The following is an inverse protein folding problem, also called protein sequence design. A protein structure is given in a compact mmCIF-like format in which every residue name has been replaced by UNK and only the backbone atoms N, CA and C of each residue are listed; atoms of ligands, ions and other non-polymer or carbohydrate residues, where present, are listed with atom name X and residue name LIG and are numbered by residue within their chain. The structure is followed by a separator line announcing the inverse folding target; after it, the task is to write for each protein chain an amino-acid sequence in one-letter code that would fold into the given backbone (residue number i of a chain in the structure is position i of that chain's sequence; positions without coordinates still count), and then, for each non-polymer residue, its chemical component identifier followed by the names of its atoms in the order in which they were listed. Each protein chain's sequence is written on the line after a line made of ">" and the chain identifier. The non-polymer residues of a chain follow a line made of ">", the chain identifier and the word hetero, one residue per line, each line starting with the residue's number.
data_IF_166820232370
#
_entry.id   IF_166820232370
#
_cell.length_a   1.000
_cell.length_b   1.000
_cell.length_c   1.000
_cell.angle_alpha   90.00
_cell.angle_beta   90.00
_cell.angle_gamma   90.00
#
_symmetry.space_group_name_H-M   'P 1'
#
loop_
_entity.id
_entity.type
_entity.pdbx_description
1 polymer ?
#
# COMPACT_ATOMS: atom_id res chain seq x y z
N UNK A 1 8.24 7.24 -13.67
CA UNK A 1 6.78 6.99 -13.92
C UNK A 1 6.34 7.91 -14.30
N UNK A 2 6.08 8.98 -15.45
CA UNK A 2 4.98 9.41 -15.49
C UNK A 2 4.18 8.34 -15.86
N UNK A 3 2.89 8.86 -15.21
CA UNK A 3 1.26 8.17 -15.61
C UNK A 3 0.73 7.19 -14.55
N UNK A 4 1.37 6.81 -13.60
CA UNK A 4 0.84 5.80 -13.05
C UNK A 4 0.61 6.12 -11.43
N UNK A 5 -0.99 6.27 -11.44
CA UNK A 5 -1.64 6.45 -9.87
C UNK A 5 -0.85 5.89 -8.85
N UNK A 6 -0.78 7.08 -7.61
CA UNK A 6 -0.76 6.56 -5.93
C UNK A 6 -1.96 5.98 -5.64
N UNK A 7 -1.98 4.83 -5.23
CA UNK A 7 -2.87 4.24 -3.90
C UNK A 7 -2.59 4.75 -2.83
N UNK A 8 -2.81 6.00 -2.33
CA UNK A 8 -2.07 7.14 -1.26
C UNK A 8 -2.45 6.71 0.03
N UNK A 9 -4.36 6.11 0.26
CA UNK A 9 -4.66 5.67 1.66
C UNK A 9 -6.11 4.71 1.19
N UNK A 10 -5.36 3.82 2.09
CA UNK A 10 -6.61 2.72 2.23
C UNK A 10 -6.62 2.24 3.82
N UNK A 11 -8.16 2.14 4.27
CA UNK A 11 -7.57 2.15 5.81
C UNK A 11 -9.45 1.35 6.06
N UNK A 12 -9.18 0.21 6.86
CA UNK A 12 -10.65 -0.20 7.27
C UNK A 12 -10.39 -0.31 8.85
N UNK A 13 -11.38 -0.79 9.26
CA UNK A 13 -11.62 -0.29 11.01
C UNK A 13 -11.19 -1.91 11.53
N UNK A 14 -10.73 -2.47 12.51
CA UNK A 14 -10.50 -3.26 13.01
C UNK A 14 -11.23 -4.55 12.98
N UNK A 15 -12.35 -4.26 13.63
CA UNK A 15 -13.25 -5.47 13.42
C UNK A 15 -13.54 -6.24 11.89
N UNK A 16 -13.21 -5.24 10.70
CA UNK A 16 -13.63 -5.62 9.29
C UNK A 16 -12.08 -6.38 8.98
N UNK A 17 -11.09 -6.68 9.61
CA UNK A 17 -9.92 -6.93 9.20
C UNK A 17 -10.41 -8.92 9.29
N UNK A 18 -9.91 -9.37 7.76
CA UNK A 18 -10.16 -10.92 7.25
C UNK A 18 -11.70 -10.68 6.62
N UNK A 19 -12.74 -10.00 6.42
CA UNK A 19 -13.43 -10.06 6.19
C UNK A 19 -13.31 -10.09 4.27
N UNK A 20 -12.85 -9.63 3.91
CA UNK A 20 -12.34 -8.85 2.36
C UNK A 20 -12.52 -7.86 2.05
N UNK A 21 -13.00 -6.67 2.83
CA UNK A 21 -13.40 -5.96 2.67
C UNK A 21 -12.21 -4.68 2.55
N UNK A 22 -10.76 -5.08 2.97
CA UNK A 22 -10.13 -4.30 2.08
C UNK A 22 -9.29 -4.61 0.16
N UNK A 23 -9.56 -6.09 -0.24
CA UNK A 23 -9.59 -6.07 -0.99
C UNK A 23 -10.34 -5.71 -1.92
N UNK A 24 -12.05 -5.72 -1.75
CA UNK A 24 -12.77 -5.07 -2.65
C UNK A 24 -12.37 -3.31 -2.86
N UNK A 25 -12.04 -2.78 -1.78
CA UNK A 25 -11.59 -1.47 -1.52
C UNK A 25 -10.40 -0.99 -2.71
N UNK A 26 -9.47 -2.02 -2.71
CA UNK A 26 -8.57 -1.84 -4.16
C UNK A 26 -9.12 -2.22 -5.25
N UNK A 27 -10.03 -2.75 -5.34
CA UNK A 27 -10.62 -3.02 -6.51
C UNK A 27 -11.27 -1.70 -7.00
N UNK A 28 -12.57 -1.85 -6.28
CA UNK A 28 -13.32 -0.54 -6.33
C UNK A 28 -12.11 0.93 -6.58
N UNK A 29 -11.03 1.07 -6.17
CA UNK A 29 -10.74 2.52 -6.01
C UNK A 29 -9.40 2.07 -7.59
N UNK A 30 -8.95 1.31 -8.03
CA UNK A 30 -7.64 0.92 -9.07
C UNK A 30 -8.15 0.02 -9.97
N UNK A 31 -8.86 -1.08 -9.78
CA UNK A 31 -9.25 -2.56 -10.88
C UNK A 31 -7.73 -3.02 -11.05
N UNK A 32 -7.77 -3.94 -12.09
CA UNK A 32 -6.42 -3.61 -12.94
C UNK A 32 -5.47 -3.06 -13.00
N UNK A 33 -5.62 -1.62 -12.94
CA UNK A 33 -5.22 -0.19 -13.04
C UNK A 33 -3.35 -0.41 -12.44
N UNK A 34 -2.21 -0.43 -13.27
CA UNK A 34 -1.19 -0.17 -12.91
C UNK A 34 -1.09 0.59 -11.72
N UNK A 35 -0.71 0.55 -10.56
CA UNK A 35 -0.62 1.22 -9.17
C UNK A 35 1.36 1.54 -8.19
N UNK A 36 1.11 2.04 -7.74
CA UNK A 36 1.85 2.23 -6.87
C UNK A 36 1.78 2.93 -5.18
N UNK A 37 2.33 2.37 -4.34
CA UNK A 37 2.09 2.65 -2.86
C UNK A 37 3.22 3.28 -2.08
N UNK A 38 3.07 3.68 -1.18
CA UNK A 38 4.00 3.96 0.13
C UNK A 38 3.88 3.05 1.03
N UNK A 39 4.45 2.09 2.24
CA UNK A 39 3.88 1.49 3.30
C UNK A 39 5.16 1.70 4.44
N UNK A 40 4.45 1.34 5.57
CA UNK A 40 5.99 1.60 6.64
C UNK A 40 6.62 0.33 6.51
N UNK A 41 7.63 0.17 6.63
CA UNK A 41 8.97 -1.12 6.07
C UNK A 41 8.18 -2.10 7.58
N UNK A 42 8.31 -1.92 8.78
CA UNK A 42 8.11 -2.59 9.92
C UNK A 42 6.41 -3.02 9.70
N UNK A 43 5.47 -2.66 9.20
CA UNK A 43 3.92 -2.96 9.20
C UNK A 43 3.80 -4.49 7.87
N UNK A 44 4.18 -5.14 8.97
CA UNK A 44 4.45 -7.11 8.25
C UNK A 44 2.88 -7.25 7.92
N UNK A 45 1.65 -6.79 8.64
CA UNK A 45 0.17 -6.58 8.09
C UNK A 45 -0.19 -6.39 6.46
N UNK A 46 -0.06 -5.07 6.40
CA UNK A 46 -0.42 -4.49 5.63
C UNK A 46 0.90 -4.36 4.12
N UNK A 47 2.12 -4.95 4.64
CA UNK A 47 3.13 -5.54 3.28
C UNK A 47 2.43 -7.29 2.81
N UNK A 48 2.10 -8.21 3.73
CA UNK A 48 1.67 -9.04 3.31
C UNK A 48 0.02 -9.09 2.25
N UNK A 49 -0.93 -8.27 3.07
CA UNK A 49 -2.03 -7.71 2.52
C UNK A 49 -1.93 -7.29 1.02
N UNK A 50 -0.98 -6.22 0.62
CA UNK A 50 -0.31 -5.60 -0.63
C UNK A 50 0.29 -6.67 -1.26
N UNK A 51 0.71 -7.45 -1.16
CA UNK A 51 2.04 -8.61 -1.84
C UNK A 51 0.28 -9.84 -2.16
N UNK A 52 -0.39 -9.81 -1.47
CA UNK A 52 -2.13 -10.53 -2.14
C UNK A 52 -2.45 -9.75 -2.54
N UNK A 53 -2.35 -8.49 -2.50
CA UNK A 53 -2.91 -7.62 -4.02
C UNK A 53 -2.18 -7.30 -5.46
N UNK A 54 -1.19 -8.40 -5.42
CA UNK A 54 -0.51 -8.08 -6.55
C UNK A 54 1.19 -7.25 -6.62
N UNK A 55 1.09 -6.12 -5.41
CA UNK A 55 2.15 -5.46 -5.19
C UNK A 55 3.47 -6.11 -4.72
N UNK A 56 4.73 -5.40 -5.31
CA UNK A 56 6.06 -5.54 -4.96
C UNK A 56 6.69 -5.26 -4.75
N UNK A 57 7.67 -5.27 -4.10
CA UNK A 57 8.85 -4.00 -3.46
C UNK A 57 9.77 -3.33 -4.63
N UNK A 58 9.92 -2.47 -5.11
CA UNK A 58 10.66 -1.89 -6.39
C UNK A 58 11.76 -1.40 -6.04
N UNK A 59 12.15 -1.78 -4.56
CA UNK A 59 13.70 -1.14 -3.98
C UNK A 59 13.38 0.25 -2.95
N UNK A 60 12.74 0.89 -3.78
CA UNK A 60 12.48 2.60 -3.34
C UNK A 60 12.40 2.41 -1.76
N UNK A 61 13.03 3.53 -1.05
CA UNK A 61 12.35 3.19 0.18
C UNK A 61 12.72 5.32 0.79
N UNK A 62 12.21 5.28 1.39
CA UNK A 62 11.82 6.99 1.97
C UNK A 62 11.59 6.82 3.56
N UNK A 63 11.84 8.09 4.04
CA UNK A 63 11.22 8.77 5.54
C UNK A 63 9.97 9.22 5.37
N UNK A 64 8.73 9.32 6.36
CA UNK A 64 7.93 9.85 6.40
C UNK A 64 8.74 11.54 6.72
N UNK A 65 7.85 12.03 7.04
CA UNK A 65 8.25 13.54 7.48
C UNK A 65 8.66 13.61 8.49
N UNK A 66 9.02 14.58 9.01
CA UNK A 66 9.42 14.72 11.07
C UNK A 66 8.47 14.53 11.82
N UNK A 67 7.20 15.41 11.72
CA UNK A 67 5.81 15.12 12.51
C UNK A 67 5.01 13.84 12.34
N UNK A 68 5.66 13.17 11.74
CA UNK A 68 5.45 11.54 11.95
C UNK A 68 6.59 10.68 11.95
N UNK A 69 7.70 11.03 13.02
CA UNK A 69 8.31 10.25 13.45
C UNK A 69 9.89 9.49 12.58
N UNK A 70 9.70 10.53 11.76
CA UNK A 70 10.28 9.86 10.75
C UNK A 70 10.77 8.66 10.06
N UNK A 71 9.71 7.56 10.49
CA UNK A 71 9.57 5.92 10.12
C UNK A 71 9.59 5.60 8.65
N UNK A 72 11.03 4.67 8.41
CA UNK A 72 10.97 3.98 7.24
C UNK A 72 9.34 3.19 6.54
N UNK A 73 9.57 3.88 5.24
CA UNK A 73 8.41 3.19 4.54
C UNK A 73 9.44 2.64 3.07
N UNK A 74 8.95 1.81 2.52
CA UNK A 74 8.90 1.33 1.32
C UNK A 74 7.99 1.22 -0.13
N UNK A 75 8.70 1.51 -0.99
CA UNK A 75 7.53 1.63 -2.11
C UNK A 75 7.42 -0.01 -2.39
N UNK A 76 5.23 -0.29 -3.05
CA UNK A 76 5.36 -1.02 -3.72
C UNK A 76 4.55 -0.82 -4.92
N UNK A 77 5.01 -1.65 -5.95
CA UNK A 77 4.58 -1.51 -7.29
C UNK A 77 3.55 -2.68 -7.54
N UNK A 78 2.92 -2.53 -8.51
CA UNK A 78 1.71 -3.58 -9.00
C UNK A 78 1.73 -2.86 -10.59
N UNK A 79 2.27 -3.62 -11.55
CA UNK A 79 2.08 -3.48 -12.94
C UNK A 79 1.22 -3.25 -13.79
#
# INVERSE_FOLDING_TARGET
>A
MAGIPELYMIYTLSRTHGSGLGAQLIEAAIGDTPAYLWVLEDNPRARAFYQKSGFSPDGARKLLPPDWSELPEIRMVRP
#
